data_IF_779305654196
#
_entry.id   IF_779305654196
#
_cell.length_a   1.000
_cell.length_b   1.000
_cell.length_c   1.000
_cell.angle_alpha   90.00
_cell.angle_beta   90.00
_cell.angle_gamma   90.00
#
_symmetry.space_group_name_H-M   'P 1'
#
loop_
_entity.id
_entity.type
_entity.pdbx_description
1 polymer ?
#
# COMPACT_ATOMS: atom_id res chain seq x y z
N UNK A 1 -13.67 -16.24 5.70
CA UNK A 1 -14.63 -16.13 3.99
C UNK A 1 -13.63 -14.72 3.65
N UNK A 2 -12.62 -14.98 2.52
CA UNK A 2 -12.11 -13.49 2.25
C UNK A 2 -13.61 -13.02 1.26
N UNK A 3 -13.48 -11.95 1.61
CA UNK A 3 -14.40 -10.91 0.61
C UNK A 3 -14.03 -10.60 -0.87
N UNK A 4 -13.02 -11.35 -1.15
CA UNK A 4 -12.90 -11.17 -2.68
C UNK A 4 -13.07 -12.74 -3.26
N UNK A 5 -13.15 -13.72 -2.20
CA UNK A 5 -14.19 -15.24 -2.52
C UNK A 5 -15.19 -15.22 -2.56
N UNK A 6 -16.05 -14.16 -1.88
CA UNK A 6 -17.68 -14.38 -1.95
C UNK A 6 -17.43 -13.21 -3.43
N UNK A 7 -17.03 -12.26 -3.35
CA UNK A 7 -17.58 -11.24 -4.84
C UNK A 7 -16.85 -11.90 -5.65
N UNK A 8 -15.85 -12.75 -5.78
CA UNK A 8 -15.62 -13.49 -7.56
C UNK A 8 -15.55 -15.22 -7.69
N UNK A 9 -16.20 -15.43 -6.41
CA UNK A 9 -16.48 -16.84 -6.51
C UNK A 9 -15.20 -17.80 -6.84
N UNK A 10 -13.67 -16.92 -6.69
CA UNK A 10 -12.48 -17.85 -6.66
C UNK A 10 -12.23 -18.60 -5.70
N UNK A 11 -11.74 -19.60 -5.35
CA UNK A 11 -11.30 -20.62 -4.82
C UNK A 11 -10.01 -19.87 -3.46
N UNK A 12 -9.99 -19.71 -2.23
CA UNK A 12 -9.24 -19.16 -1.31
C UNK A 12 -8.12 -19.67 -1.73
N UNK A 13 -7.73 -20.87 -2.17
CA UNK A 13 -6.27 -20.98 -1.98
C UNK A 13 -6.05 -20.20 -3.71
N UNK A 14 -6.44 -20.21 -4.32
CA UNK A 14 -6.38 -19.25 -5.56
C UNK A 14 -5.94 -17.87 -5.04
N UNK A 15 -6.52 -17.70 -4.47
CA UNK A 15 -6.41 -16.38 -3.66
C UNK A 15 -5.13 -16.38 -3.13
N UNK A 16 -4.66 -16.86 -2.37
CA UNK A 16 -3.68 -16.79 -1.23
C UNK A 16 -2.17 -17.12 -1.73
N UNK A 17 -2.19 -17.78 -3.35
CA UNK A 17 -1.08 -18.62 -3.74
C UNK A 17 -0.96 -18.23 -5.21
N UNK A 18 -1.81 -17.70 -6.03
CA UNK A 18 -1.72 -17.56 -7.81
C UNK A 18 -2.22 -16.48 -8.04
N UNK A 19 -2.46 -15.64 -7.61
CA UNK A 19 -3.28 -14.33 -7.52
C UNK A 19 -2.19 -13.24 -7.47
N UNK A 20 -1.57 -12.38 -8.08
CA UNK A 20 -0.39 -11.61 -8.27
C UNK A 20 -1.16 -10.58 -6.75
N UNK A 21 -0.36 -10.49 -6.13
CA UNK A 21 -0.86 -8.76 -5.07
C UNK A 21 -1.12 -7.89 -5.09
N UNK A 22 -0.09 -7.03 -5.91
CA UNK A 22 -1.09 -5.89 -6.89
C UNK A 22 -2.35 -6.07 -7.06
N UNK A 23 -2.53 -7.13 -7.83
CA UNK A 23 -4.29 -7.65 -8.06
C UNK A 23 -4.67 -7.42 -7.57
N UNK A 24 -4.73 -8.33 -6.06
CA UNK A 24 -5.13 -8.60 -4.88
C UNK A 24 -5.77 -7.63 -4.17
N UNK A 25 -4.73 -6.45 -3.87
CA UNK A 25 -5.00 -5.04 -3.54
C UNK A 25 -5.78 -4.54 -4.12
N UNK A 26 -6.47 -4.33 -5.07
CA UNK A 26 -6.96 -3.72 -6.23
C UNK A 26 -8.44 -4.10 -6.39
N UNK A 27 -8.58 -5.77 -5.84
CA UNK A 27 -9.79 -5.80 -5.56
C UNK A 27 -10.47 -5.82 -4.11
N UNK A 28 -9.43 -6.07 -3.58
CA UNK A 28 -9.85 -5.86 -2.15
C UNK A 28 -10.00 -4.07 -1.88
N UNK A 29 -9.62 -3.07 -2.80
CA UNK A 29 -9.75 -2.18 -2.47
C UNK A 29 -10.96 -1.65 -3.22
N UNK A 30 -11.56 -2.04 -4.44
CA UNK A 30 -12.56 -2.05 -5.07
C UNK A 30 -14.17 -2.55 -4.13
N UNK A 31 -13.78 -3.86 -3.51
CA UNK A 31 -14.82 -4.78 -2.88
C UNK A 31 -15.03 -3.46 -1.51
N UNK A 32 -13.97 -3.55 -0.69
CA UNK A 32 -14.05 -2.60 0.59
C UNK A 32 -14.92 -1.23 -0.03
N UNK A 33 -14.80 -0.46 -0.62
CA UNK A 33 -15.24 1.02 -1.09
C UNK A 33 -16.46 0.74 -1.79
N UNK A 34 -16.98 -0.33 -2.33
CA UNK A 34 -18.60 -0.87 -2.91
C UNK A 34 -19.43 -0.70 -1.26
N UNK A 35 -18.57 -1.42 -0.32
CA UNK A 35 -19.49 -2.39 0.74
C UNK A 35 -19.59 -0.93 1.65
N UNK A 36 -18.94 0.32 1.40
CA UNK A 36 -18.67 1.40 2.26
C UNK A 36 -17.67 1.12 3.62
N UNK A 37 -16.99 -0.10 3.63
CA UNK A 37 -16.54 -0.52 4.97
C UNK A 37 -15.08 0.13 4.75
N UNK A 38 -14.53 0.62 3.66
CA UNK A 38 -13.16 1.15 3.74
C UNK A 38 -13.11 2.56 4.28
N UNK A 39 -12.11 2.12 5.53
CA UNK A 39 -12.33 3.72 6.34
C UNK A 39 -10.81 3.92 6.35
N UNK A 40 -9.92 4.21 5.11
CA UNK A 40 -8.69 4.51 5.13
C UNK A 40 -9.00 5.96 4.60
N UNK A 41 -9.11 6.83 4.92
CA UNK A 41 -8.54 8.60 4.45
C UNK A 41 -8.06 8.40 3.08
N UNK A 42 -8.20 9.06 2.22
CA UNK A 42 -7.53 9.19 0.96
C UNK A 42 -6.46 10.10 1.51
N UNK A 43 -4.93 8.99 0.94
CA UNK A 43 -3.56 9.85 1.23
C UNK A 43 -2.96 10.67 -0.08
N UNK A 44 -2.37 11.19 0.37
CA UNK A 44 -1.40 11.69 -1.05
C UNK A 44 -0.73 10.43 -1.14
N UNK A 45 -0.66 10.39 -2.72
CA UNK A 45 0.24 10.10 -3.72
C UNK A 45 1.49 8.98 -3.39
N UNK A 46 1.70 7.74 -2.97
CA UNK A 46 3.31 7.44 -2.69
C UNK A 46 4.46 8.11 -2.96
N UNK A 47 4.70 8.27 -4.34
CA UNK A 47 5.43 8.86 -5.10
C UNK A 47 6.03 10.72 -4.48
N UNK A 48 4.81 11.25 -4.01
CA UNK A 48 4.84 12.51 -4.17
C UNK A 48 5.51 12.55 -2.64
N UNK A 49 5.09 11.58 -1.46
CA UNK A 49 5.25 11.07 0.01
C UNK A 49 7.25 10.53 0.04
N UNK A 50 7.51 9.95 -1.12
CA UNK A 50 8.95 9.77 -1.02
C UNK A 50 9.80 10.46 -1.68
N UNK A 51 9.24 11.28 -2.91
CA UNK A 51 10.16 12.73 -3.09
C UNK A 51 10.36 13.47 -1.74
N UNK A 52 9.33 13.95 -0.90
CA UNK A 52 9.68 14.86 0.48
C UNK A 52 10.62 13.73 1.22
N UNK A 53 10.20 12.76 1.40
CA UNK A 53 10.89 12.02 2.50
C UNK A 53 12.89 12.30 1.86
N UNK A 54 13.27 11.99 0.54
CA UNK A 54 14.35 11.74 -0.10
C UNK A 54 14.73 13.72 -0.14
N UNK A 55 13.52 14.51 -0.01
CA UNK A 55 14.25 15.15 0.12
C UNK A 55 14.75 16.16 1.80
N UNK A 56 13.75 15.41 2.35
CA UNK A 56 14.26 16.27 3.65
C UNK A 56 15.86 15.16 4.30
N UNK A 57 15.99 13.95 4.02
CA UNK A 57 16.82 12.59 4.24
C UNK A 57 18.47 13.64 3.21
N UNK A 58 18.27 14.29 2.42
CA UNK A 58 19.34 15.13 1.58
C UNK A 58 19.49 16.44 2.39
N UNK A 59 18.56 16.83 3.31
CA UNK A 59 19.02 17.93 4.22
C UNK A 59 19.65 17.51 5.38
N UNK A 60 19.45 16.29 6.41
CA UNK A 60 19.62 15.23 6.85
C UNK A 60 21.51 15.25 6.95
N UNK A 61 22.31 15.25 6.24
CA UNK A 61 23.91 14.93 5.73
C UNK A 61 24.40 15.34 7.72
N UNK A 62 24.69 13.59 8.32
CA UNK A 62 25.54 13.49 9.34
C UNK A 62 26.47 14.70 9.41
N UNK A 63 27.00 15.65 10.29
CA UNK A 63 28.11 16.20 10.70
C UNK A 63 29.34 15.31 10.52
N UNK A 64 29.64 14.97 9.78
CA UNK A 64 30.82 14.15 10.24
C UNK A 64 32.55 15.34 11.21
N UNK A 65 32.53 14.40 12.37
CA UNK A 65 33.42 15.00 13.42
C UNK A 65 33.68 16.50 13.45
N UNK A 66 33.29 16.85 14.66
CA UNK A 66 34.58 17.67 15.85
C UNK A 66 35.32 16.51 15.70
N UNK A 67 36.80 17.08 14.90
CA UNK A 67 37.80 15.71 15.00
C UNK A 67 38.64 17.11 14.63
N UNK A 68 39.23 18.25 15.40
CA UNK A 68 40.51 18.68 15.42
C UNK A 68 40.71 19.08 16.97
#
# INVERSE_FOLDING_TARGET
MFTLARETGWPEAFILWELPLPRALQYYHCALRASLAWTVAPSEPAMDQFHRLEALAAQLTVDEEDGA
#
